data_IF_133367608749
#
_entry.id   IF_133367608749
#
_cell.length_a   1.000
_cell.length_b   1.000
_cell.length_c   1.000
_cell.angle_alpha   90.00
_cell.angle_beta   90.00
_cell.angle_gamma   90.00
#
_symmetry.space_group_name_H-M   'P 1'
#
loop_
_entity.id
_entity.type
_entity.pdbx_description
1 polymer ?
#
# COMPACT_ATOMS: atom_id res chain seq x y z
N UNK A 1 -19.13 7.76 14.97
CA UNK A 1 -19.32 6.72 14.38
C UNK A 1 -17.63 6.05 14.32
N UNK A 2 -16.66 6.72 13.64
CA UNK A 2 -15.19 6.21 13.35
C UNK A 2 -14.76 6.29 14.45
N UNK A 3 -14.88 6.79 15.87
CA UNK A 3 -13.99 7.15 17.08
C UNK A 3 -14.67 5.50 18.07
N UNK A 4 -15.99 5.25 17.60
CA UNK A 4 -16.38 4.70 18.42
C UNK A 4 -15.73 3.06 17.69
N UNK A 5 -15.93 2.75 16.83
CA UNK A 5 -15.19 1.71 15.89
C UNK A 5 -13.71 1.88 16.15
N UNK A 6 -13.08 2.68 16.43
CA UNK A 6 -11.70 2.57 16.95
C UNK A 6 -11.63 2.45 18.25
N UNK A 7 -12.14 3.19 18.93
CA UNK A 7 -12.04 2.27 20.44
C UNK A 7 -12.19 0.84 20.68
N UNK A 8 -13.90 0.93 20.11
CA UNK A 8 -14.10 -0.78 19.99
C UNK A 8 -12.88 -1.64 19.68
N UNK A 9 -12.28 -1.40 18.44
CA UNK A 9 -11.02 -2.27 18.06
C UNK A 9 -9.67 -2.39 19.50
N UNK A 10 -9.45 -0.71 20.04
CA UNK A 10 -8.52 -0.82 21.51
C UNK A 10 -9.00 -1.81 22.47
N UNK A 11 -10.23 -1.85 22.60
CA UNK A 11 -11.10 -2.67 23.54
C UNK A 11 -11.11 -4.01 23.23
N UNK A 12 -10.96 -4.73 22.25
CA UNK A 12 -11.16 -6.17 21.88
C UNK A 12 -9.40 -6.35 21.82
N UNK A 13 -8.57 -5.73 21.42
CA UNK A 13 -7.57 -5.79 21.07
C UNK A 13 -6.68 -5.71 22.65
N UNK A 14 -7.36 -4.97 23.58
CA UNK A 14 -6.87 -5.23 24.68
C UNK A 14 -7.12 -6.16 25.55
N UNK A 15 -8.49 -6.51 25.69
CA UNK A 15 -9.03 -7.54 26.38
C UNK A 15 -8.63 -9.18 25.48
N UNK A 16 -8.46 -8.80 24.31
CA UNK A 16 -7.82 -10.40 23.12
C UNK A 16 -6.37 -10.90 24.05
N UNK A 17 -5.21 -9.45 24.05
CA UNK A 17 -4.19 -9.87 24.32
C UNK A 17 -3.89 -9.96 26.14
N UNK A 18 -5.16 -9.37 26.99
CA UNK A 18 -4.89 -10.27 27.95
C UNK A 18 -5.07 -11.45 28.31
N UNK A 19 -6.01 -12.50 27.55
CA UNK A 19 -6.37 -13.57 27.78
C UNK A 19 -5.01 -14.42 27.00
N UNK A 20 -4.75 -13.96 25.67
CA UNK A 20 -2.94 -14.44 25.39
C UNK A 20 -1.79 -14.22 26.34
N UNK A 21 -1.91 -12.97 26.89
CA UNK A 21 -0.55 -13.23 27.99
C UNK A 21 -0.86 -13.84 28.99
N UNK A 22 -2.38 -14.40 29.71
CA UNK A 22 -1.87 -14.58 30.61
C UNK A 22 -1.88 -16.48 30.82
N UNK A 23 -2.13 -16.81 29.10
CA UNK A 23 -1.60 -17.75 29.11
C UNK A 23 -0.38 -18.47 28.48
N UNK A 24 0.54 -16.92 27.69
CA UNK A 24 1.78 -17.26 27.62
C UNK A 24 2.76 -17.09 28.78
N UNK A 25 2.36 -16.18 29.38
CA UNK A 25 2.66 -16.47 30.67
C UNK A 25 3.06 -17.63 31.52
N UNK A 26 2.12 -18.71 31.46
CA UNK A 26 2.12 -19.80 31.80
C UNK A 26 3.09 -20.97 31.44
N UNK A 27 3.30 -20.86 29.86
CA UNK A 27 3.97 -21.83 28.99
C UNK A 27 5.21 -21.12 28.31
N UNK A 28 5.62 -19.68 28.05
CA UNK A 28 6.93 -19.22 27.81
C UNK A 28 6.76 -17.68 27.64
N UNK A 29 7.89 -17.68 28.41
CA UNK A 29 8.30 -16.33 28.63
C UNK A 29 8.61 -15.48 27.56
N UNK A 30 9.12 -15.87 26.55
CA UNK A 30 10.13 -15.94 25.62
C UNK A 30 8.82 -15.46 24.17
N UNK A 31 7.65 -16.38 24.21
CA UNK A 31 6.28 -16.22 23.36
C UNK A 31 5.50 -14.71 24.14
N UNK A 32 5.20 -14.52 25.62
CA UNK A 32 4.78 -13.66 26.54
C UNK A 32 6.08 -11.99 25.48
N UNK A 33 7.13 -11.66 25.79
CA UNK A 33 7.83 -11.38 25.17
C UNK A 33 7.73 -10.26 24.14
N UNK A 34 7.65 -10.64 23.20
CA UNK A 34 6.57 -11.26 21.51
C UNK A 34 5.56 -10.42 21.24
N UNK A 35 4.34 -11.32 22.46
CA UNK A 35 3.74 -10.79 22.31
C UNK A 35 3.25 -8.87 22.98
N UNK A 36 3.75 -8.68 23.91
CA UNK A 36 3.75 -7.34 24.63
C UNK A 36 4.81 -6.55 23.65
N UNK A 37 5.46 -6.44 22.62
CA UNK A 37 6.00 -5.70 21.79
C UNK A 37 5.14 -5.88 20.77
N UNK A 38 4.00 -6.62 20.11
CA UNK A 38 3.01 -6.76 19.22
C UNK A 38 2.10 -5.84 19.62
N UNK A 39 1.54 -5.55 20.93
CA UNK A 39 0.43 -5.45 21.62
C UNK A 39 1.23 -3.85 21.51
N UNK A 40 2.32 -3.47 21.63
CA UNK A 40 2.41 -2.24 22.33
C UNK A 40 2.36 -1.27 20.66
N UNK A 41 3.02 -1.91 19.21
CA UNK A 41 3.02 -1.39 18.30
C UNK A 41 1.24 -1.62 17.80
N UNK A 42 0.98 -2.15 17.94
CA UNK A 42 -0.74 -2.10 17.81
C UNK A 42 -1.17 -1.07 18.15
N UNK A 43 -1.54 -1.19 19.61
CA UNK A 43 -2.09 -0.07 20.72
C UNK A 43 -1.51 2.17 20.09
N UNK A 44 -0.03 1.83 19.89
CA UNK A 44 0.60 2.65 19.13
C UNK A 44 -0.01 3.21 17.81
N UNK A 45 -0.19 2.27 16.99
CA UNK A 45 -1.17 2.55 15.62
C UNK A 45 -2.32 2.57 15.90
N UNK A 46 -3.23 2.46 16.38
CA UNK A 46 -4.42 2.57 17.32
C UNK A 46 -4.53 3.85 17.99
N UNK A 47 -3.77 3.75 18.92
CA UNK A 47 -3.97 5.72 19.53
C UNK A 47 -3.43 6.58 18.72
N UNK A 48 -2.40 6.45 17.86
CA UNK A 48 -1.93 7.37 16.54
C UNK A 48 -3.17 7.89 15.93
N UNK A 49 -4.01 6.76 15.09
CA UNK A 49 -5.53 6.79 14.17
C UNK A 49 -6.39 7.52 15.36
N UNK A 50 -6.28 6.80 16.47
CA UNK A 50 -7.40 8.15 17.14
C UNK A 50 -7.22 9.22 17.82
N UNK A 51 -5.79 9.58 17.69
CA UNK A 51 -5.89 10.98 18.59
C UNK A 51 -4.74 12.04 17.73
N UNK A 52 -4.22 11.26 16.66
CA UNK A 52 -3.24 12.59 15.56
C UNK A 52 -3.44 11.51 13.78
N UNK A 53 -5.17 11.79 13.39
CA UNK A 53 -4.99 11.23 12.02
C UNK A 53 -4.38 11.86 10.62
N UNK A 54 -3.73 13.08 11.14
CA UNK A 54 -2.68 13.62 10.19
C UNK A 54 -1.69 12.57 10.11
N UNK A 55 -1.04 12.34 11.46
CA UNK A 55 -0.02 11.94 11.76
C UNK A 55 -0.03 10.87 10.95
N UNK A 56 -0.74 10.09 11.16
CA UNK A 56 -1.14 8.15 11.39
C UNK A 56 -1.39 8.02 9.95
N UNK A 57 -1.81 9.25 8.85
CA UNK A 57 -1.99 9.10 7.46
C UNK A 57 -0.39 9.50 7.04
N UNK A 58 0.08 10.18 7.63
CA UNK A 58 1.86 10.60 7.14
C UNK A 58 2.37 9.03 7.35
N UNK A 59 2.39 8.41 8.45
CA UNK A 59 2.84 7.36 8.84
C UNK A 59 2.66 6.44 7.60
N UNK A 60 1.72 6.16 7.28
CA UNK A 60 0.93 4.68 6.46
C UNK A 60 1.03 5.33 5.11
N UNK A 61 1.80 6.41 4.58
CA UNK A 61 1.99 6.78 3.13
C UNK A 61 2.65 5.80 2.33
N UNK A 62 2.41 5.83 1.13
CA UNK A 62 3.45 5.16 -0.05
C UNK A 62 5.04 6.08 0.37
N UNK A 63 6.37 5.08 0.50
CA UNK A 63 7.41 5.28 1.16
C UNK A 63 7.67 5.78 2.22
N UNK A 64 6.94 5.80 3.33
CA UNK A 64 6.88 5.94 4.42
C UNK A 64 7.98 5.01 5.43
N UNK A 65 7.79 5.17 6.38
CA UNK A 65 8.34 4.38 7.38
C UNK A 65 7.60 3.06 8.00
N UNK A 66 6.08 2.91 7.33
CA UNK A 66 5.61 2.05 7.58
C UNK A 66 5.62 0.77 6.75
N UNK A 67 5.61 0.87 5.60
CA UNK A 67 6.06 0.21 4.16
C UNK A 67 7.28 -0.41 4.29
N UNK A 68 8.36 0.57 4.76
CA UNK A 68 9.72 -0.20 5.29
C UNK A 68 9.61 -1.10 5.86
N UNK A 69 9.03 -0.69 7.12
CA UNK A 69 8.73 -2.00 8.13
C UNK A 69 8.20 -2.97 7.84
N UNK A 70 7.17 -2.77 7.23
CA UNK A 70 6.19 -4.39 6.94
C UNK A 70 7.35 -4.66 5.85
N UNK A 71 8.38 -4.01 4.56
CA UNK A 71 8.73 -5.15 4.00
C UNK A 71 10.34 -5.97 4.54
N UNK A 72 10.11 -5.09 5.63
CA UNK A 72 11.79 -5.72 6.52
C UNK A 72 10.67 -6.80 7.30
N UNK A 73 9.80 -6.71 8.05
CA UNK A 73 9.24 -7.55 8.77
C UNK A 73 8.61 -8.69 7.52
N UNK A 74 8.16 -8.59 6.65
CA UNK A 74 8.29 -9.89 5.81
C UNK A 74 9.09 -10.60 5.05
N UNK A 75 10.72 -9.68 4.95
CA UNK A 75 11.64 -10.24 4.73
C UNK A 75 12.20 -11.44 5.86
N UNK A 76 12.57 -10.74 7.02
CA UNK A 76 12.56 -11.33 8.70
C UNK A 76 11.83 -12.38 8.26
N UNK A 77 10.74 -12.27 8.46
CA UNK A 77 9.55 -13.89 8.22
C UNK A 77 9.87 -14.72 7.17
N UNK A 78 10.46 -14.14 5.97
CA UNK A 78 11.14 -15.37 4.61
C UNK A 78 12.61 -15.89 5.77
N UNK A 79 13.09 -15.41 6.37
CA UNK A 79 14.40 -15.75 6.42
C UNK A 79 13.81 -16.88 7.76
N UNK A 80 13.38 -16.22 8.72
CA UNK A 80 12.84 -17.36 9.46
C UNK A 80 12.31 -18.53 9.05
N UNK A 81 11.44 -18.52 8.65
CA UNK A 81 10.95 -19.69 7.80
C UNK A 81 11.99 -20.48 7.11
N UNK A 82 12.82 -20.42 6.00
CA UNK A 82 13.70 -20.62 5.59
C UNK A 82 14.70 -21.29 6.29
N UNK A 83 15.40 -20.61 7.34
CA UNK A 83 16.05 -21.31 8.26
C UNK A 83 15.66 -22.00 9.01
N UNK A 84 14.18 -22.42 9.65
CA UNK A 84 13.68 -23.37 9.82
C UNK A 84 13.25 -24.42 8.93
N UNK A 85 13.26 -24.64 7.91
CA UNK A 85 13.04 -25.65 6.72
C UNK A 85 14.55 -26.48 6.73
N UNK A 86 15.18 -25.24 6.74
CA UNK A 86 17.03 -25.71 6.61
C UNK A 86 17.37 -27.14 7.65
N UNK A 87 16.65 -26.58 9.54
CA UNK A 87 16.83 -27.06 10.38
C UNK A 87 15.82 -28.01 11.04
N UNK A 88 14.93 -28.42 10.22
CA UNK A 88 13.45 -29.07 10.42
C UNK A 88 13.97 -30.71 9.35
N UNK A 89 15.07 -30.59 8.17
CA UNK A 89 15.25 -31.39 7.33
C UNK A 89 15.43 -32.71 8.07
N UNK A 90 15.04 -33.89 8.04
CA UNK A 90 14.78 -35.05 8.12
C UNK A 90 14.03 -35.62 9.62
N UNK A 91 13.53 -34.58 10.01
CA UNK A 91 12.71 -34.49 11.73
C UNK A 91 11.07 -33.66 11.62
N UNK A 92 10.80 -33.11 10.27
CA UNK A 92 9.01 -32.84 9.99
C UNK A 92 9.07 -33.52 8.98
N UNK A 93 7.23 -33.86 7.93
CA UNK A 93 7.07 -34.53 6.58
C UNK A 93 7.25 -33.30 5.92
N UNK A 94 7.87 -33.89 4.88
CA UNK A 94 8.19 -33.12 3.80
C UNK A 94 7.07 -32.16 3.40
N UNK A 95 6.13 -32.43 3.31
CA UNK A 95 4.33 -31.46 2.75
C UNK A 95 4.65 -30.34 3.84
N UNK A 96 4.88 -30.64 5.36
CA UNK A 96 5.42 -29.15 6.43
C UNK A 96 6.38 -28.86 5.71
N UNK A 97 7.73 -28.88 5.46
CA UNK A 97 8.69 -28.09 5.07
C UNK A 97 8.46 -27.39 3.63
N UNK A 98 7.40 -28.48 2.65
CA UNK A 98 7.03 -26.97 1.39
C UNK A 98 6.12 -26.24 2.54
N UNK A 99 5.40 -26.68 2.92
CA UNK A 99 4.00 -25.37 3.60
C UNK A 99 4.78 -24.26 3.52
N UNK A 100 6.04 -24.86 4.79
CA UNK A 100 6.71 -23.42 5.40
C UNK A 100 7.60 -22.82 3.98
N UNK A 101 8.04 -23.54 3.13
CA UNK A 101 8.70 -22.79 2.21
C UNK A 101 7.95 -21.82 1.38
N UNK A 102 6.80 -22.30 1.44
CA UNK A 102 5.47 -21.93 0.82
C UNK A 102 5.73 -20.21 1.13
N UNK A 103 5.10 -20.70 2.35
CA UNK A 103 4.92 -18.82 3.06
C UNK A 103 6.07 -18.62 3.23
N UNK A 104 7.55 -18.80 3.18
CA UNK A 104 8.71 -18.33 3.34
C UNK A 104 8.69 -17.13 1.77
N UNK A 105 8.26 -17.93 0.62
CA UNK A 105 8.72 -17.36 -0.69
C UNK A 105 7.30 -16.60 -0.88
N UNK A 106 5.88 -16.48 -0.24
CA UNK A 106 5.45 -15.71 0.08
C UNK A 106 5.18 -14.49 0.84
N UNK A 107 6.41 -14.48 1.81
CA UNK A 107 6.73 -13.17 2.54
C UNK A 107 7.57 -12.61 1.59
N UNK A 108 8.45 -12.90 0.57
CA UNK A 108 9.14 -12.39 -0.32
C UNK A 108 8.33 -11.80 -1.24
N UNK A 109 7.43 -12.40 -1.80
CA UNK A 109 6.29 -12.02 -2.88
C UNK A 109 6.10 -10.59 -2.13
N UNK A 110 5.25 -10.57 -0.82
CA UNK A 110 4.76 -9.50 -0.66
C UNK A 110 5.74 -8.54 0.15
N UNK A 111 7.44 -8.87 0.30
CA UNK A 111 7.95 -7.97 0.73
C UNK A 111 8.31 -6.83 -0.99
N UNK A 112 8.15 -7.93 -1.67
CA UNK A 112 9.09 -7.25 -2.76
C UNK A 112 7.85 -6.29 -3.40
N UNK A 113 6.59 -6.89 -3.00
CA UNK A 113 5.10 -6.17 -3.38
C UNK A 113 5.26 -4.76 -3.02
N UNK A 114 5.30 -4.59 -1.80
CA UNK A 114 5.29 -3.34 -0.43
C UNK A 114 6.42 -1.96 -1.33
N UNK A 115 7.44 -2.32 -2.11
CA UNK A 115 8.51 -1.31 -2.41
C UNK A 115 8.57 -1.50 -4.10
N UNK A 116 7.53 -2.24 -4.43
CA UNK A 116 7.27 -1.96 -6.33
C UNK A 116 8.17 -2.66 -6.60
N UNK A 117 9.20 -3.62 -6.63
CA UNK A 117 9.57 -4.49 -6.40
C UNK A 117 11.19 -3.42 -7.08
N UNK A 118 11.52 -2.85 -5.95
CA UNK A 118 12.50 -1.71 -6.45
C UNK A 118 12.63 -0.94 -7.37
N UNK A 119 11.05 -0.72 -7.90
CA UNK A 119 11.01 0.48 -9.17
C UNK A 119 11.40 1.59 -8.93
N UNK A 120 11.20 2.42 -7.75
CA UNK A 120 11.26 3.84 -7.11
C UNK A 120 12.20 3.55 -6.24
N UNK A 121 13.45 2.55 -6.03
CA UNK A 121 14.32 2.71 -5.51
C UNK A 121 15.73 2.92 -6.88
N UNK A 122 15.20 1.85 -7.96
CA UNK A 122 16.59 2.00 -8.64
C UNK A 122 15.60 2.67 -9.80
N UNK A 123 14.46 3.69 -9.68
CA UNK A 123 14.23 4.54 -10.99
C UNK A 123 14.01 3.71 -12.31
N UNK A 124 14.16 2.68 -12.52
CA UNK A 124 13.36 2.07 -13.80
C UNK A 124 11.94 2.49 -13.99
N UNK A 125 11.21 2.45 -15.53
CA UNK A 125 10.52 2.80 -15.98
C UNK A 125 9.92 1.09 -16.38
N UNK A 126 8.53 0.78 -15.24
CA UNK A 126 7.98 -0.79 -15.17
C UNK A 126 7.03 -0.81 -16.90
N UNK A 127 7.17 -1.96 -17.32
CA UNK A 127 6.81 -2.69 -18.42
C UNK A 127 5.52 -1.92 -18.88
N UNK A 128 5.46 -1.59 -20.26
CA UNK A 128 4.12 -1.01 -20.88
C UNK A 128 2.79 -2.08 -20.36
N UNK A 129 2.72 -2.90 -19.72
CA UNK A 129 1.38 -3.52 -19.03
C UNK A 129 1.38 -2.90 -17.79
N UNK A 130 2.21 -2.84 -16.83
CA UNK A 130 1.89 -2.08 -15.89
C UNK A 130 1.82 -0.62 -15.97
N UNK A 131 2.31 -0.10 -16.80
CA UNK A 131 1.86 1.69 -17.15
C UNK A 131 0.37 1.85 -17.56
N UNK A 132 -0.07 1.09 -18.73
CA UNK A 132 -1.16 1.16 -18.79
C UNK A 132 -2.34 0.05 -17.92
N UNK A 133 -1.94 -0.72 -17.20
CA UNK A 133 -3.29 -1.51 -16.71
C UNK A 133 -3.22 -1.88 -15.23
N UNK A 134 -1.93 -1.31 -14.66
CA UNK A 134 -1.56 -1.41 -13.32
C UNK A 134 -2.90 0.18 -12.49
N UNK A 135 -3.32 0.18 -11.67
CA UNK A 135 -4.01 1.28 -11.22
C UNK A 135 -2.67 2.28 -11.33
N UNK A 136 -2.11 1.77 -9.99
CA UNK A 136 -0.97 3.03 -9.52
C UNK A 136 0.37 3.24 -11.14
N UNK A 137 0.58 2.97 -12.10
CA UNK A 137 1.55 2.44 -13.17
C UNK A 137 2.91 1.99 -12.38
N UNK A 138 2.84 1.36 -11.40
CA UNK A 138 4.27 0.78 -10.91
C UNK A 138 3.94 -0.65 -11.51
N UNK A 139 5.33 -1.11 -11.00
CA UNK A 139 5.44 -2.75 -10.89
C UNK A 139 5.42 -3.27 -9.61
N UNK A 140 3.96 -3.58 -9.47
CA UNK A 140 3.51 -4.37 -8.56
C UNK A 140 2.43 -4.94 -8.59
N UNK A 141 1.66 -6.10 -8.66
CA UNK A 141 0.72 -7.49 -9.19
C UNK A 141 -0.41 -6.84 -8.40
N UNK A 142 -0.29 -6.77 -7.08
CA UNK A 142 -1.69 -6.12 -6.30
C UNK A 142 -2.45 -4.95 -6.69
N UNK A 143 -1.65 -3.74 -7.47
CA UNK A 143 -2.96 -2.70 -7.69
C UNK A 143 -3.36 -3.20 -9.14
N UNK A 144 -3.11 -4.55 -9.87
CA UNK A 144 -3.73 -5.23 -10.69
C UNK A 144 -4.81 -5.44 -10.53
N UNK A 145 -5.53 -5.74 -8.88
CA UNK A 145 -6.19 -6.75 -8.42
C UNK A 145 -7.44 -5.14 -8.05
N UNK A 146 -7.09 -3.87 -7.69
CA UNK A 146 -7.88 -2.99 -7.34
C UNK A 146 -9.05 -3.01 -8.14
N UNK A 147 -10.06 -2.74 -7.64
CA UNK A 147 -11.42 -2.62 -8.32
C UNK A 147 -11.85 -4.04 -9.29
N UNK A 148 -11.10 -4.57 -9.11
CA UNK A 148 -11.69 -6.31 -9.54
C UNK A 148 -12.58 -6.97 -8.89
N UNK A 149 -13.38 -7.99 -9.70
CA UNK A 149 -14.28 -9.06 -8.86
C UNK A 149 -13.61 -10.17 -9.59
N UNK A 150 -14.24 -11.78 -8.68
CA UNK A 150 -14.11 -12.74 -9.58
C UNK A 150 -14.88 -13.52 -8.83
N UNK A 151 -16.42 -13.74 -9.86
CA UNK A 151 -17.31 -14.90 -9.09
C UNK A 151 -18.21 -13.45 -7.99
N UNK A 152 -17.90 -12.57 -8.31
CA UNK A 152 -18.98 -11.65 -7.20
C UNK A 152 -18.44 -11.06 -5.85
N UNK A 153 -17.20 -11.58 -5.74
CA UNK A 153 -16.03 -11.44 -5.04
C UNK A 153 -15.27 -10.14 -5.11
N UNK A 154 -14.68 -9.30 -4.64
CA UNK A 154 -14.04 -7.87 -4.61
C UNK A 154 -12.53 -9.14 -4.48
N UNK A 155 -11.44 -8.57 -5.45
CA UNK A 155 -10.18 -9.04 -5.51
C UNK A 155 -9.57 -8.13 -4.78
N UNK A 156 -9.38 -6.86 -4.01
CA UNK A 156 -9.13 -6.34 -3.56
C UNK A 156 -7.95 -6.30 -2.24
N UNK A 157 -6.74 -5.80 -2.43
CA UNK A 157 -5.64 -6.65 -1.45
C UNK A 157 -6.30 -6.94 0.41
N UNK A 158 -6.94 -6.09 0.76
CA UNK A 158 -7.89 -6.28 2.49
C UNK A 158 -8.15 -7.67 2.59
N UNK A 159 -9.40 -7.75 0.78
CA UNK A 159 -10.08 -9.35 1.47
C UNK A 159 -9.06 -10.71 1.41
N UNK A 160 -7.78 -10.39 0.43
CA UNK A 160 -6.71 -11.31 0.63
C UNK A 160 -6.19 -11.62 1.90
N UNK A 161 -5.60 -10.42 2.76
CA UNK A 161 -5.00 -10.56 3.87
C UNK A 161 -6.00 -10.61 4.49
N UNK A 162 -7.14 -10.27 5.22
CA UNK A 162 -8.43 -10.71 5.65
C UNK A 162 -8.85 -12.29 5.65
N UNK A 163 -8.64 -13.05 4.31
CA UNK A 163 -8.69 -13.89 4.29
C UNK A 163 -7.41 -14.94 4.64
N UNK A 164 -6.34 -14.61 4.52
CA UNK A 164 -5.09 -14.70 5.03
C UNK A 164 -5.21 -15.20 6.41
N UNK A 165 -5.33 -13.81 7.15
CA UNK A 165 -5.39 -13.74 8.73
C UNK A 165 -6.74 -14.92 9.22
N UNK A 166 -7.56 -15.13 8.61
CA UNK A 166 -8.82 -15.79 9.00
C UNK A 166 -8.15 -17.69 8.92
N UNK A 167 -7.71 -17.66 7.93
CA UNK A 167 -7.59 -19.07 7.12
C UNK A 167 -5.88 -19.90 7.92
N UNK A 168 -5.29 -18.67 7.85
CA UNK A 168 -4.30 -19.63 8.42
C UNK A 168 -4.00 -18.88 9.92
N UNK A 169 -4.37 -17.63 10.54
CA UNK A 169 -4.62 -17.35 11.82
C UNK A 169 -4.89 -17.68 12.67
N UNK A 170 -5.87 -17.97 12.23
CA UNK A 170 -7.35 -18.23 13.06
C UNK A 170 -7.88 -19.83 12.86
N UNK A 171 -8.41 -20.05 11.61
CA UNK A 171 -8.94 -21.41 11.78
C UNK A 171 -7.89 -22.56 11.95
N UNK A 172 -6.74 -22.20 10.85
CA UNK A 172 -5.60 -23.99 11.29
C UNK A 172 -5.74 -23.29 12.85
N UNK A 173 -4.77 -23.21 13.52
CA UNK A 173 -4.41 -23.13 14.84
C UNK A 173 -5.48 -23.92 15.70
N UNK A 174 -6.87 -23.03 15.76
CA UNK A 174 -8.28 -23.66 16.11
C UNK A 174 -8.80 -25.30 15.37
N UNK A 175 -8.60 -25.91 14.29
CA UNK A 175 -8.58 -26.43 13.57
C UNK A 175 -7.53 -27.81 14.48
N UNK A 176 -6.54 -27.06 14.49
CA UNK A 176 -5.22 -27.82 15.18
C UNK A 176 -5.28 -28.20 17.02
N UNK A 177 -6.08 -27.30 17.35
CA UNK A 177 -6.52 -27.38 18.62
C UNK A 177 -7.76 -28.32 18.80
N UNK A 178 -8.65 -28.42 18.08
CA UNK A 178 -9.54 -29.25 18.19
C UNK A 178 -9.81 -30.39 17.91
N UNK A 179 -8.47 -30.79 17.24
CA UNK A 179 -7.80 -32.23 16.66
C UNK A 179 -9.02 -32.63 15.38
N UNK A 180 -9.46 -31.45 14.58
CA UNK A 180 -10.08 -31.81 13.40
C UNK A 180 -9.45 -32.22 12.25
N UNK A 181 -7.95 -32.10 12.77
CA UNK A 181 -6.96 -32.97 11.68
C UNK A 181 -7.35 -34.67 11.70
N UNK A 182 -8.60 -35.04 12.88
CA UNK A 182 -8.47 -36.12 12.41
C UNK A 182 -9.21 -36.64 11.65
N UNK A 183 -9.90 -35.90 10.92
CA UNK A 183 -10.96 -35.73 9.49
C UNK A 183 -10.11 -35.42 8.60
N UNK A 184 -8.62 -35.45 8.35
CA UNK A 184 -7.82 -35.24 7.28
C UNK A 184 -6.85 -36.32 7.33
N UNK A 185 -6.22 -36.61 5.77
CA UNK A 185 -5.50 -37.34 5.50
C UNK A 185 -4.56 -37.67 6.40
N UNK A 186 -3.96 -38.21 7.26
CA UNK A 186 -2.54 -38.47 8.42
C UNK A 186 -1.88 -37.37 8.10
N UNK A 187 -0.80 -37.52 6.58
CA UNK A 187 -0.11 -36.63 6.08
C UNK A 187 -0.02 -35.55 6.27
N UNK A 188 -1.42 -34.94 5.90
CA UNK A 188 -2.04 -33.50 6.01
C UNK A 188 -1.91 -33.02 7.29
N UNK A 189 -2.75 -34.04 8.52
CA UNK A 189 -2.90 -33.67 9.53
C UNK A 189 -1.56 -33.32 10.29
N UNK A 190 -0.49 -33.89 9.89
CA UNK A 190 0.47 -34.38 10.73
C UNK A 190 1.36 -32.77 10.24
N UNK A 191 1.03 -32.58 9.16
CA UNK A 191 2.15 -31.34 8.20
C UNK A 191 1.06 -30.48 9.39
N UNK A 192 -0.06 -29.91 9.76
CA UNK A 192 -0.73 -28.69 9.57
C UNK A 192 -0.34 -28.68 10.96
N UNK A 193 -0.13 -29.50 12.14
CA UNK A 193 0.40 -29.52 13.44
C UNK A 193 1.96 -28.47 13.70
N UNK A 194 2.62 -28.85 12.22
CA UNK A 194 3.68 -28.06 12.19
C UNK A 194 3.84 -26.82 11.35
N UNK A 195 3.28 -26.42 10.54
CA UNK A 195 2.95 -25.45 9.88
C UNK A 195 1.79 -24.30 10.40
N UNK A 196 0.97 -24.71 11.80
CA UNK A 196 0.12 -23.92 11.76
C UNK A 196 0.80 -22.93 12.84
N UNK A 197 0.35 -21.61 13.23
CA UNK A 197 1.11 -20.59 13.71
C UNK A 197 0.29 -20.74 14.79
N UNK A 198 1.21 -20.29 16.30
CA UNK A 198 0.88 -20.42 17.48
C UNK A 198 -0.29 -19.79 17.78
N UNK A 199 -1.27 -20.75 18.87
CA UNK A 199 -2.48 -20.22 19.24
C UNK A 199 -2.94 -18.87 19.92
N UNK A 200 -1.16 -18.08 20.36
CA UNK A 200 -1.44 -16.84 20.90
C UNK A 200 -1.31 -15.94 20.01
N UNK A 201 -1.05 -16.39 18.90
CA UNK A 201 -1.26 -14.81 18.06
C UNK A 201 -2.44 -14.85 17.31
N UNK A 202 -3.94 -15.88 17.67
CA UNK A 202 -5.00 -15.52 17.08
C UNK A 202 -5.67 -14.18 17.54
N UNK A 203 -5.21 -13.52 18.76
CA UNK A 203 -5.84 -12.08 18.97
C UNK A 203 -5.00 -11.55 17.99
N UNK A 204 -4.06 -11.48 17.54
CA UNK A 204 -3.39 -10.00 16.67
C UNK A 204 -3.97 -10.70 15.39
N UNK A 205 -3.55 -12.04 14.66
CA UNK A 205 -4.67 -12.22 13.04
C UNK A 205 -6.16 -11.78 13.07
N UNK A 206 -6.81 -11.86 14.36
CA UNK A 206 -8.20 -11.34 14.64
C UNK A 206 -8.27 -9.81 14.00
N UNK A 207 -7.28 -9.22 15.15
CA UNK A 207 -7.05 -7.58 14.95
C UNK A 207 -6.96 -7.18 13.15
N UNK A 208 -5.72 -7.79 12.61
CA UNK A 208 -5.78 -7.97 11.17
C UNK A 208 -7.02 -8.23 10.34
N UNK A 209 -7.64 -9.22 10.51
CA UNK A 209 -8.91 -9.85 9.82
C UNK A 209 -9.72 -8.57 9.70
N UNK A 210 -9.68 -8.00 11.22
CA UNK A 210 -11.06 -6.85 11.78
C UNK A 210 -10.82 -5.83 11.07
N UNK A 211 -9.71 -5.08 11.24
CA UNK A 211 -9.14 -3.72 10.43
C UNK A 211 -9.25 -3.85 9.11
N UNK A 212 -8.98 -5.03 8.19
CA UNK A 212 -9.23 -4.90 6.39
C UNK A 212 -10.53 -5.48 5.98
N UNK A 213 -11.44 -6.06 7.33
CA UNK A 213 -12.96 -5.76 6.68
C UNK A 213 -13.75 -4.81 6.65
N UNK A 214 -14.01 -3.99 7.82
CA UNK A 214 -14.17 -2.84 8.90
C UNK A 214 -13.86 -2.01 8.09
N UNK A 215 -12.47 -1.74 7.88
CA UNK A 215 -11.66 -0.43 7.27
C UNK A 215 -11.63 0.52 7.90
N UNK A 216 -11.55 0.96 9.12
CA UNK A 216 -12.30 1.91 10.47
C UNK A 216 -11.56 3.37 9.34
N UNK A 217 -10.33 3.45 9.14
CA UNK A 217 -9.72 4.62 8.94
C UNK A 217 -9.40 4.49 7.76
N UNK A 218 -9.15 5.92 7.05
CA UNK A 218 -7.79 5.92 5.85
C UNK A 218 -6.80 5.63 5.97
N UNK A 219 -6.15 4.47 4.80
CA UNK A 219 -4.90 3.96 5.22
C UNK A 219 -5.02 2.58 6.16
N UNK A 220 -5.88 2.52 6.56
CA UNK A 220 -6.06 1.16 7.59
C UNK A 220 -5.38 -0.04 7.32
N UNK A 221 -5.67 -0.56 5.82
CA UNK A 221 -4.91 -1.51 5.33
C UNK A 221 -3.14 -1.59 5.81
N UNK A 222 -2.44 -0.46 5.39
CA UNK A 222 -1.20 -0.17 5.32
C UNK A 222 -0.64 -0.59 7.35
N UNK A 223 -1.07 -0.14 7.59
CA UNK A 223 -1.18 -0.99 9.21
C UNK A 223 -1.51 -2.27 9.56
N UNK A 224 -2.65 -2.88 8.82
CA UNK A 224 -2.74 -3.89 9.05
C UNK A 224 -2.04 -5.26 8.28
N UNK A 225 -1.14 -4.55 7.29
CA UNK A 225 -0.22 -5.24 6.18
C UNK A 225 1.15 -5.59 7.24
N UNK A 226 1.92 -4.32 8.55
CA UNK A 226 2.57 -4.25 8.94
C UNK A 226 2.14 -5.29 10.17
N UNK A 227 1.07 -4.99 10.87
CA UNK A 227 0.68 -6.00 11.94
C UNK A 227 1.01 -7.37 11.57
N UNK A 228 0.42 -7.64 10.44
CA UNK A 228 0.58 -9.27 9.04
C UNK A 228 2.06 -9.30 9.11
N UNK A 229 2.58 -8.73 8.81
CA UNK A 229 4.55 -9.12 8.91
C UNK A 229 4.78 -9.51 9.94
N UNK A 230 4.35 -8.75 11.13
CA UNK A 230 5.33 -8.75 12.61
C UNK A 230 4.58 -10.23 13.00
N UNK A 231 3.35 -10.26 12.71
CA UNK A 231 2.60 -12.23 13.31
C UNK A 231 3.52 -12.73 12.15
N UNK A 232 3.57 -12.79 11.20
CA UNK A 232 4.77 -13.58 10.76
C UNK A 232 6.25 -13.86 11.16
N UNK A 233 7.03 -12.78 11.62
CA UNK A 233 8.23 -13.49 12.00
C UNK A 233 7.59 -13.36 13.33
N UNK A 234 6.48 -12.83 14.36
CA UNK A 234 6.16 -13.67 15.90
C UNK A 234 6.33 -15.28 15.63
N UNK A 235 5.71 -15.72 14.57
CA UNK A 235 5.66 -16.88 14.17
C UNK A 235 6.11 -18.06 13.62
N UNK A 236 7.12 -17.08 12.92
CA UNK A 236 8.73 -17.93 12.26
C UNK A 236 9.87 -18.32 13.74
N UNK A 237 9.44 -17.11 14.64
CA UNK A 237 10.65 -17.01 15.91
C UNK A 237 9.61 -18.22 16.56
N UNK A 238 8.48 -18.27 16.56
CA UNK A 238 7.59 -19.47 17.93
C UNK A 238 8.01 -20.73 17.66
N UNK A 239 7.92 -20.99 15.86
CA UNK A 239 8.19 -22.23 15.16
C UNK A 239 8.82 -23.25 15.73
N UNK A 240 8.70 -24.29 16.28
CA UNK A 240 9.24 -25.46 17.24
C UNK A 240 9.89 -26.68 15.94
N UNK A 241 11.31 -26.10 15.97
CA UNK A 241 11.90 -27.51 15.19
C UNK A 241 12.34 -28.44 16.39
N UNK A 242 12.47 -30.03 15.85
CA UNK A 242 11.84 -30.93 16.66
C UNK A 242 13.10 -31.15 17.45
N UNK A 243 14.63 -30.84 16.44
CA UNK A 243 15.93 -31.09 17.44
C UNK A 243 16.25 -29.91 18.77
N UNK A 244 15.14 -29.08 19.05
CA UNK A 244 15.21 -27.87 20.09
C UNK A 244 14.95 -28.50 21.27
N UNK A 245 14.14 -29.89 21.10
CA UNK A 245 14.19 -29.91 22.85
C UNK A 245 15.04 -30.14 23.76
N UNK A 246 15.96 -30.73 23.18
CA UNK A 246 17.52 -30.71 24.10
C UNK A 246 18.01 -29.02 24.14
N UNK A 247 17.80 -28.16 22.95
CA UNK A 247 18.23 -26.50 23.19
C UNK A 247 17.28 -25.74 23.75
N UNK A 248 16.33 -26.43 24.61
CA UNK A 248 15.09 -25.41 24.96
C UNK A 248 15.71 -24.60 25.88
N UNK A 249 17.00 -24.80 26.55
CA UNK A 249 17.52 -23.91 27.46
C UNK A 249 18.99 -22.63 27.19
N UNK A 250 18.99 -22.81 25.55
CA UNK A 250 19.76 -21.41 24.68
C UNK A 250 19.41 -20.11 24.52
N UNK A 251 17.89 -20.54 23.81
CA UNK A 251 17.40 -19.25 23.62
C UNK A 251 17.05 -17.91 24.72
N UNK A 252 17.65 -16.69 24.35
CA UNK A 252 17.05 -15.70 25.39
C UNK A 252 16.29 -15.83 25.07
N UNK A 253 15.19 -15.02 26.12
CA UNK A 253 13.70 -15.01 26.59
C UNK A 253 13.20 -13.39 25.68
N UNK A 254 14.15 -12.38 25.36
CA UNK A 254 13.97 -11.50 24.63
C UNK A 254 14.32 -11.82 22.96
N UNK A 255 14.04 -13.15 22.29
CA UNK A 255 14.33 -13.08 21.14
C UNK A 255 13.33 -13.16 20.23
N UNK A 256 12.09 -13.19 20.36
CA UNK A 256 10.83 -12.84 19.70
C UNK A 256 10.64 -11.52 19.70
N UNK A 257 10.90 -11.04 20.62
CA UNK A 257 10.93 -9.72 21.08
C UNK A 257 11.42 -8.47 20.69
N UNK A 258 12.75 -8.62 20.12
CA UNK A 258 13.86 -8.05 19.49
C UNK A 258 13.52 -8.79 18.05
N UNK A 259 13.16 -9.97 17.89
CA UNK A 259 13.00 -9.72 15.91
C UNK A 259 11.71 -8.95 15.62
N UNK A 260 10.57 -8.95 16.61
CA UNK A 260 9.85 -8.38 16.20
C UNK A 260 9.65 -6.63 16.20
N UNK A 261 10.32 -6.35 17.36
CA UNK A 261 10.97 -4.87 17.36
C UNK A 261 11.94 -4.36 15.81
N UNK A 262 12.75 -5.22 15.29
CA UNK A 262 13.63 -4.65 14.88
C UNK A 262 13.03 -4.63 13.55
N UNK A 263 12.32 -4.64 12.40
CA UNK A 263 11.52 -4.08 11.27
C UNK A 263 11.10 -2.41 11.28
N UNK A 264 10.23 -2.86 12.92
CA UNK A 264 9.61 -1.21 13.47
C UNK A 264 10.80 -0.42 13.94
N UNK A 265 11.83 -0.83 14.33
CA UNK A 265 13.05 -0.02 14.87
C UNK A 265 13.86 0.56 13.36
N UNK A 266 14.10 -0.13 12.53
CA UNK A 266 14.87 0.04 11.69
C UNK A 266 13.86 0.92 10.11
N UNK A 267 12.75 0.81 9.86
CA UNK A 267 12.12 1.35 9.52
C UNK A 267 12.07 2.70 8.93
N UNK A 268 12.00 3.60 10.06
CA UNK A 268 12.29 4.80 10.56
C UNK A 268 13.88 5.31 9.72
N UNK A 269 14.58 4.12 9.98
CA UNK A 269 15.82 4.78 9.81
C UNK A 269 16.39 4.11 8.01
N UNK A 270 15.76 3.25 7.30
CA UNK A 270 15.35 3.04 6.05
C UNK A 270 15.35 4.10 5.23
N UNK A 271 14.85 5.46 5.67
CA UNK A 271 13.64 5.99 5.06
C UNK A 271 14.77 7.14 4.86
N UNK A 272 15.15 7.89 5.43
CA UNK A 272 16.13 9.21 5.18
C UNK A 272 17.70 8.47 5.22
N UNK A 273 17.86 7.28 4.80
CA UNK A 273 19.02 6.69 4.38
C UNK A 273 19.11 6.18 2.69
N UNK A 274 17.66 5.59 2.46
CA UNK A 274 17.68 5.43 0.92
C UNK A 274 17.57 7.00 0.09
N UNK A 275 16.49 7.73 1.31
CA UNK A 275 16.38 9.24 0.61
C UNK A 275 17.96 9.62 0.15
N UNK A 276 18.96 9.81 1.59
CA UNK A 276 19.86 10.31 0.85
C UNK A 276 20.68 9.64 0.15
N UNK A 277 21.20 8.64 0.09
CA UNK A 277 22.48 7.42 -0.76
C UNK A 277 21.80 7.36 -2.21
N UNK A 278 20.76 6.81 -1.97
CA UNK A 278 19.98 6.43 -3.66
C UNK A 278 19.46 7.77 -4.49
N UNK A 279 18.45 8.64 -3.29
CA UNK A 279 17.77 9.39 -3.97
C UNK A 279 18.73 11.31 -3.92
N UNK A 280 19.72 11.15 -5.71
CA UNK A 280 20.56 12.43 -5.31
C UNK A 280 19.41 13.69 -6.05
N UNK A 281 20.10 14.91 -5.21
CA UNK A 281 19.89 16.07 -6.20
C UNK A 281 20.40 15.92 -7.55
N UNK A 282 19.40 15.20 -8.28
CA UNK A 282 19.38 15.26 -10.05
C UNK A 282 18.98 16.35 -10.28
N UNK A 283 19.77 17.76 -10.26
CA UNK A 283 19.93 19.17 -10.89
C UNK A 283 19.05 18.66 -12.23
N UNK A 284 20.25 17.60 -13.13
CA UNK A 284 19.49 17.98 -14.55
C UNK A 284 18.07 17.28 -14.73
N UNK A 285 17.45 16.09 -14.13
CA UNK A 285 15.83 15.35 -13.73
C UNK A 285 14.87 16.73 -13.14
N UNK A 286 15.39 17.33 -12.31
CA UNK A 286 14.74 18.18 -11.64
C UNK A 286 14.42 19.51 -12.30
N UNK A 287 15.44 19.82 -13.78
CA UNK A 287 15.08 20.81 -14.82
C UNK A 287 14.30 20.00 -15.96
N UNK A 288 14.55 19.08 -16.14
CA UNK A 288 13.56 18.45 -17.03
C UNK A 288 12.43 18.22 -16.47
N UNK A 289 11.64 17.74 -15.83
CA UNK A 289 10.76 17.49 -14.86
C UNK A 289 9.99 19.24 -14.87
N UNK A 290 10.97 20.21 -14.43
CA UNK A 290 10.22 21.80 -14.53
C UNK A 290 9.48 21.97 -15.72
N UNK A 291 10.68 21.98 -16.97
CA UNK A 291 10.58 22.04 -18.24
C UNK A 291 9.22 21.03 -18.86
N UNK A 292 9.17 19.87 -18.48
CA UNK A 292 8.13 19.01 -18.91
C UNK A 292 6.68 19.36 -18.29
N UNK A 293 6.29 19.78 -17.04
CA UNK A 293 5.44 20.11 -16.10
C UNK A 293 4.97 21.11 -16.91
N UNK A 294 5.81 22.15 -17.63
CA UNK A 294 5.07 23.38 -18.12
C UNK A 294 4.80 22.94 -19.57
N UNK A 295 5.57 22.23 -20.07
CA UNK A 295 5.04 21.06 -21.56
C UNK A 295 3.45 20.96 -21.42
N UNK A 296 3.09 20.32 -20.40
CA UNK A 296 1.93 20.04 -19.65
C UNK A 296 1.21 20.92 -19.18
N UNK A 297 1.62 21.98 -18.62
CA UNK A 297 0.76 23.23 -18.95
C UNK A 297 0.22 24.03 -20.17
N UNK A 298 1.37 23.91 -21.02
CA UNK A 298 1.03 24.72 -22.29
C UNK A 298 -0.01 24.16 -22.95
N UNK A 299 0.19 22.33 -23.42
CA UNK A 299 -0.30 21.52 -24.24
C UNK A 299 -2.39 22.17 -23.10
N UNK A 300 -2.24 21.93 -21.93
CA UNK A 300 -3.51 21.88 -21.42
C UNK A 300 -4.42 23.50 -21.69
N UNK A 301 -3.54 24.44 -21.93
CA UNK A 301 -3.88 25.72 -22.38
C UNK A 301 -4.45 25.90 -23.39
N UNK A 302 -3.46 25.21 -24.56
CA UNK A 302 -4.02 25.41 -26.32
C UNK A 302 -4.97 24.20 -26.66
N UNK A 303 -4.10 22.92 -26.29
CA UNK A 303 -5.60 21.88 -27.08
C UNK A 303 -6.19 21.58 -25.77
N UNK A 304 -5.76 21.62 -24.42
CA UNK A 304 -6.87 20.98 -23.55
C UNK A 304 -8.08 22.04 -23.44
N UNK A 305 -8.75 21.90 -24.11
CA UNK A 305 -10.19 21.13 -24.19
C UNK A 305 -10.40 19.97 -23.17
N UNK A 306 -10.72 20.19 -22.29
CA UNK A 306 -10.87 19.15 -21.11
C UNK A 306 -12.11 19.53 -21.49
N UNK A 307 -12.90 18.36 -22.14
CA UNK A 307 -14.38 17.61 -22.24
C UNK A 307 -15.21 18.79 -21.39
N UNK A 308 -15.73 19.98 -21.61
CA UNK A 308 -16.20 20.93 -20.68
C UNK A 308 -17.04 20.29 -19.94
N UNK A 309 -17.73 19.50 -19.50
CA UNK A 309 -18.49 18.98 -19.07
C UNK A 309 -18.30 18.16 -18.02
N UNK A 310 -16.94 17.15 -18.42
CA UNK A 310 -16.66 16.21 -17.45
C UNK A 310 -16.53 16.37 -16.26
N UNK A 311 -15.78 17.29 -16.16
CA UNK A 311 -14.92 17.63 -14.84
C UNK A 311 -16.40 19.11 -14.26
N UNK A 312 -16.97 19.62 -14.98
CA UNK A 312 -18.12 20.64 -14.56
C UNK A 312 -19.31 20.03 -13.27
N UNK A 313 -19.35 18.39 -13.55
CA UNK A 313 -19.95 17.37 -12.76
C UNK A 313 -19.54 17.18 -11.30
N UNK A 314 -17.97 16.89 -11.68
CA UNK A 314 -17.14 16.23 -10.33
C UNK A 314 -16.98 17.85 -9.61
N UNK A 315 -16.58 17.81 -8.15
CA UNK A 315 -16.40 18.73 -7.16
C UNK A 315 -14.91 18.90 -6.88
N UNK A 316 -14.42 18.06 -7.11
CA UNK A 316 -12.89 17.50 -6.98
C UNK A 316 -12.52 16.22 -8.05
N UNK A 317 -10.88 16.20 -8.78
CA UNK A 317 -10.53 15.11 -8.88
C UNK A 317 -9.07 15.29 -8.82
N UNK A 318 -8.95 14.24 -8.06
CA UNK A 318 -7.28 14.11 -7.58
C UNK A 318 -6.83 12.52 -8.76
N UNK A 319 -6.32 12.45 -9.68
CA UNK A 319 -5.80 11.34 -9.80
C UNK A 319 -4.19 11.31 -10.90
N UNK A 320 -3.89 9.94 -11.36
CA UNK A 320 -2.39 10.47 -12.16
C UNK A 320 -2.91 10.91 -13.13
N UNK A 321 -2.22 11.43 -14.24
CA UNK A 321 -2.24 11.91 -15.45
C UNK A 321 -2.61 11.21 -16.55
N UNK A 322 -1.93 10.02 -16.55
CA UNK A 322 -2.33 9.32 -17.48
C UNK A 322 -4.28 8.84 -17.12
N UNK A 323 -4.39 8.22 -16.21
CA UNK A 323 -5.66 7.82 -15.89
C UNK A 323 -6.64 8.90 -15.81
N UNK A 324 -6.22 10.02 -16.02
CA UNK A 324 -7.24 11.25 -16.26
C UNK A 324 -7.41 11.23 -17.44
N UNK A 325 -6.30 10.99 -18.31
CA UNK A 325 -6.47 11.31 -20.12
C UNK A 325 -7.02 9.93 -20.72
N UNK A 326 -7.12 8.78 -20.01
CA UNK A 326 -7.74 7.55 -20.14
C UNK A 326 -9.46 7.90 -19.63
N UNK A 327 -9.61 8.15 -18.62
CA UNK A 327 -11.17 8.53 -18.48
C UNK A 327 -11.66 9.89 -19.35
N UNK A 328 -11.07 10.16 -20.07
CA UNK A 328 -11.40 11.76 -20.82
C UNK A 328 -11.41 12.87 -20.40
N UNK A 329 -10.83 13.00 -19.05
CA UNK A 329 -10.76 14.65 -18.62
C UNK A 329 -10.01 15.29 -19.44
N UNK A 330 -8.60 14.79 -20.11
CA UNK A 330 -7.92 15.49 -20.67
C UNK A 330 -7.89 14.86 -22.17
N UNK A 331 -7.22 15.82 -23.12
CA UNK A 331 -6.48 15.13 -24.30
C UNK A 331 -5.62 16.10 -24.66
N UNK A 332 -4.57 15.29 -25.28
CA UNK A 332 -2.88 15.67 -25.53
C UNK A 332 -3.14 15.55 -26.87
N UNK A 333 -3.63 16.86 -28.00
CA UNK A 333 -3.56 15.98 -29.60
C UNK A 333 -2.15 16.36 -30.15
N UNK A 334 -2.10 15.93 -31.53
CA UNK A 334 -0.61 15.48 -32.29
C UNK A 334 -0.50 16.74 -32.34
N UNK A 335 -0.49 18.43 -31.69
CA UNK A 335 0.18 19.55 -31.66
C UNK A 335 0.91 19.52 -29.84
N UNK A 336 0.97 18.20 -29.21
CA UNK A 336 1.50 18.28 -27.85
C UNK A 336 2.57 18.64 -27.42
N UNK A 337 3.19 19.62 -27.44
CA UNK A 337 4.66 19.65 -26.84
C UNK A 337 5.53 19.11 -26.21
N UNK A 338 4.99 18.25 -25.16
CA UNK A 338 5.12 17.01 -24.15
C UNK A 338 5.03 15.94 -25.16
N UNK A 339 4.11 15.29 -25.72
CA UNK A 339 4.35 14.18 -26.40
C UNK A 339 5.01 14.46 -27.38
N UNK A 340 5.27 15.50 -28.08
CA UNK A 340 6.21 15.85 -29.09
C UNK A 340 5.35 15.79 -30.73
N UNK A 341 4.05 15.91 -30.47
CA UNK A 341 3.18 15.85 -31.52
C UNK A 341 2.70 14.49 -31.83
N UNK A 342 3.24 13.30 -31.03
CA UNK A 342 2.61 11.89 -30.70
C UNK A 342 1.15 12.01 -30.00
N UNK A 343 0.65 11.16 -30.06
CA UNK A 343 -0.41 10.79 -29.28
C UNK A 343 -0.21 9.70 -28.15
N UNK A 344 -1.07 9.99 -26.62
CA UNK A 344 -0.47 9.03 -26.03
C UNK A 344 -1.60 7.48 -26.17
N UNK A 345 -0.88 6.18 -25.60
CA UNK A 345 -1.06 4.55 -25.09
C UNK A 345 -3.07 5.06 -24.28
N UNK A 346 -3.01 6.24 -23.72
CA UNK A 346 -4.20 6.76 -22.64
C UNK A 346 -5.40 6.73 -24.15
N UNK A 347 -5.19 7.44 -25.10
CA UNK A 347 -6.13 7.82 -26.47
C UNK A 347 -5.75 6.92 -27.24
N UNK A 348 -5.27 6.25 -27.54
CA UNK A 348 -5.10 5.52 -28.65
C UNK A 348 -3.90 4.29 -28.59
N UNK A 349 -4.86 3.35 -27.89
CA UNK A 349 -3.50 2.35 -27.29
C UNK A 349 -2.62 1.26 -28.33
N UNK A 350 -2.97 1.22 -29.66
CA UNK A 350 -2.04 0.78 -30.69
C UNK A 350 -1.49 2.21 -31.51
N UNK A 351 -0.48 2.31 -31.82
CA UNK A 351 0.21 3.50 -32.28
C UNK A 351 0.35 4.48 -31.11
N UNK A 352 0.00 5.00 -30.20
CA UNK A 352 0.35 6.02 -29.17
C UNK A 352 1.88 5.50 -28.86
N UNK A 353 2.75 6.97 -28.51
CA UNK A 353 4.06 6.74 -28.15
C UNK A 353 4.25 5.70 -26.74
N UNK A 354 4.92 5.28 -26.65
CA UNK A 354 5.33 4.05 -25.81
C UNK A 354 6.32 4.21 -24.57
N UNK A 355 6.85 5.36 -24.38
CA UNK A 355 8.26 6.09 -23.94
C UNK A 355 7.89 5.99 -22.39
N UNK A 356 8.11 7.07 -21.63
CA UNK A 356 8.03 7.33 -20.40
C UNK A 356 6.97 8.57 -20.56
N UNK A 357 7.09 9.60 -21.57
CA UNK A 357 6.49 10.76 -21.67
C UNK A 357 5.14 10.22 -22.16
N UNK A 358 4.60 8.81 -23.03
CA UNK A 358 3.65 9.00 -23.87
C UNK A 358 2.78 8.08 -22.41
N UNK A 359 3.55 8.24 -21.15
CA UNK A 359 2.96 7.39 -20.42
C UNK A 359 2.22 8.19 -19.29
N UNK A 360 3.10 9.81 -19.32
CA UNK A 360 2.67 10.95 -18.17
C UNK A 360 4.07 9.95 -16.81
N UNK A 361 4.69 9.76 -17.03
CA UNK A 361 5.66 9.16 -16.12
C UNK A 361 6.45 10.42 -16.31
N UNK A 362 7.44 10.83 -15.21
CA UNK A 362 8.38 11.37 -14.56
C UNK A 362 9.41 11.06 -14.50
N UNK A 363 10.99 11.87 -14.74
CA UNK A 363 12.16 11.52 -14.79
C UNK A 363 12.51 10.33 -13.09
N UNK A 364 11.93 10.15 -12.39
CA UNK A 364 12.28 9.02 -11.22
C UNK A 364 11.44 8.08 -11.38
N UNK A 365 10.59 8.07 -12.65
CA UNK A 365 9.44 6.44 -13.03
C UNK A 365 8.49 6.56 -11.95
N UNK A 366 7.96 7.49 -11.32
CA UNK A 366 6.31 8.56 -10.85
C UNK A 366 5.56 8.66 -12.10
N UNK A 367 4.14 8.65 -11.46
CA UNK A 367 3.33 8.90 -12.63
C UNK A 367 3.29 10.71 -12.40
N UNK A 368 2.88 11.25 -13.58
CA UNK A 368 2.61 12.99 -13.42
C UNK A 368 0.88 12.78 -12.44
N UNK A 369 0.81 13.60 -11.38
CA UNK A 369 -0.78 13.44 -11.16
C UNK A 369 -1.16 15.10 -11.47
N UNK A 370 -2.50 14.79 -11.54
CA UNK A 370 -3.11 15.96 -12.01
C UNK A 370 -4.37 16.16 -10.47
N UNK A 371 -4.87 17.29 -10.27
CA UNK A 371 -5.82 17.69 -9.42
C UNK A 371 -6.60 18.99 -9.66
N UNK A 372 -8.45 18.83 -9.63
CA UNK A 372 -8.69 20.14 -10.16
C UNK A 372 -9.87 20.08 -8.94
N UNK A 373 -9.84 21.15 -8.74
CA UNK A 373 -11.03 21.62 -7.55
C UNK A 373 -12.28 22.65 -7.99
N UNK A 374 -13.08 22.57 -7.83
CA UNK A 374 -14.24 23.61 -8.70
C UNK A 374 -14.34 24.66 -8.15
N UNK A 375 -13.71 24.53 -6.55
CA UNK A 375 -14.14 25.83 -5.86
C UNK A 375 -13.26 26.70 -5.82
N UNK A 376 -11.85 26.33 -6.58
CA UNK A 376 -10.64 27.32 -6.83
C UNK A 376 -10.88 27.84 -8.16
N UNK A 377 -11.38 27.18 -8.79
CA UNK A 377 -11.03 27.01 -10.54
C UNK A 377 -10.20 26.83 -10.87
N UNK A 378 -9.17 26.04 -10.61
CA UNK A 378 -7.64 25.72 -10.72
C UNK A 378 -7.58 24.66 -11.10
N UNK A 379 -6.62 23.96 -11.94
CA UNK A 379 -6.21 22.90 -12.37
C UNK A 379 -4.71 23.04 -11.88
N UNK A 380 -3.99 22.03 -11.20
CA UNK A 380 -2.92 21.46 -10.50
C UNK A 380 -2.40 20.23 -11.16
N UNK A 381 -0.97 20.31 -11.56
CA UNK A 381 -0.22 19.11 -12.34
C UNK A 381 0.99 19.16 -11.50
N UNK A 382 1.56 18.38 -11.10
CA UNK A 382 2.41 17.54 -10.15
C UNK A 382 2.97 16.68 -10.17
N UNK A 383 4.46 16.58 -9.89
CA UNK A 383 5.50 15.75 -9.49
C UNK A 383 6.12 15.08 -7.89
N UNK A 384 6.30 14.23 -7.60
CA UNK A 384 6.44 13.84 -6.08
C UNK A 384 8.36 14.62 -6.01
N UNK A 385 9.04 14.45 -7.39
CA UNK A 385 10.13 15.20 -6.92
C UNK A 385 11.08 14.37 -6.86
N UNK A 386 12.32 14.94 -6.68
CA UNK A 386 13.59 14.07 -6.86
C UNK A 386 13.29 12.91 -5.77
N UNK A 387 13.35 12.70 -4.46
CA UNK A 387 13.05 11.71 -3.35
C UNK A 387 11.81 11.01 -3.58
N UNK A 388 11.21 11.32 -4.75
CA UNK A 388 10.01 10.02 -5.14
C UNK A 388 9.08 9.87 -3.78
N UNK A 389 8.66 10.79 -3.31
CA UNK A 389 7.87 10.33 -1.98
C UNK A 389 6.79 11.81 -1.71
N UNK A 390 5.62 11.56 -1.77
CA UNK A 390 4.84 12.56 -1.34
C UNK A 390 4.84 13.71 -0.25
N UNK A 391 5.23 14.49 -0.23
CA UNK A 391 5.10 15.60 0.22
C UNK A 391 4.63 16.37 0.17
N UNK A 392 3.38 16.53 -0.37
CA UNK A 392 2.51 17.46 0.12
C UNK A 392 0.93 16.88 0.46
N UNK A 393 0.56 17.71 1.73
CA UNK A 393 -0.61 17.19 2.28
C UNK A 393 -1.94 17.63 1.47
N UNK A 394 -2.59 16.83 1.32
CA UNK A 394 -3.72 16.99 0.93
C UNK A 394 -5.18 16.97 1.75
N UNK A 395 -6.38 17.57 1.80
CA UNK A 395 -7.66 17.65 2.35
C UNK A 395 -8.40 16.41 2.07
N UNK A 396 -9.35 15.86 2.86
CA UNK A 396 -10.14 14.71 2.50
C UNK A 396 -10.75 15.19 1.13
N UNK A 397 -10.72 15.86 0.23
CA UNK A 397 -11.37 16.15 -1.09
C UNK A 397 -10.68 16.32 -2.33
N UNK A 398 -9.48 16.09 -1.82
CA UNK A 398 -7.94 15.91 -2.80
C UNK A 398 -7.60 16.88 -2.87
N UNK A 399 -7.31 18.39 -2.13
CA UNK A 399 -6.92 19.50 -2.07
C UNK A 399 -5.71 20.28 -1.38
N UNK A 400 -4.70 20.59 -1.71
CA UNK A 400 -3.63 20.87 -1.07
C UNK A 400 -4.10 21.55 0.50
N UNK A 401 -3.46 21.77 1.21
CA UNK A 401 -3.85 22.01 2.53
C UNK A 401 -2.56 23.49 2.62
N UNK A 402 -1.44 23.09 2.72
CA UNK A 402 -0.39 24.49 2.89
C UNK A 402 0.40 24.10 1.84
N UNK A 403 -0.35 24.21 0.28
CA UNK A 403 0.80 24.06 -0.75
C UNK A 403 1.39 23.09 -1.19
N UNK A 404 2.30 23.24 -2.37
CA UNK A 404 3.37 21.84 -2.57
C UNK A 404 4.86 21.65 -1.02
N UNK A 405 4.38 20.82 -0.93
CA UNK A 405 5.31 20.49 0.38
C UNK A 405 6.93 19.94 -0.17
N UNK A 406 8.01 19.91 0.88
CA UNK A 406 8.89 19.35 0.26
C UNK A 406 9.97 19.82 -1.05
N UNK A 407 10.04 18.82 -1.61
CA UNK A 407 10.40 18.85 -2.84
C UNK A 407 9.88 18.55 -4.54
N UNK A 408 8.69 18.11 -4.18
CA UNK A 408 7.22 18.27 -5.07
C UNK A 408 7.42 19.26 -6.05
N UNK A 409 7.17 18.88 -7.16
CA UNK A 409 7.28 20.16 -7.82
C UNK A 409 5.79 20.23 -8.98
N UNK A 410 5.19 21.72 -9.28
CA UNK A 410 4.23 21.68 -9.69
C UNK A 410 3.50 22.62 -10.58
N UNK A 411 2.87 22.59 -11.91
CA UNK A 411 2.49 23.80 -12.46
C UNK A 411 0.72 24.30 -11.95
N UNK A 412 0.04 25.08 -12.22
CA UNK A 412 -1.08 25.91 -12.12
C UNK A 412 -1.62 26.13 -13.37
N UNK A 413 -2.80 25.71 -13.87
CA UNK A 413 -3.62 26.48 -14.68
C UNK A 413 -4.92 26.99 -14.06
N UNK A 414 -5.46 28.32 -14.77
CA UNK A 414 -6.63 28.65 -14.55
C UNK A 414 -7.67 27.23 -15.28
N UNK A 415 -8.55 27.05 -14.45
CA UNK A 415 -9.60 26.34 -14.84
C UNK A 415 -10.61 27.18 -15.95
N UNK A 416 -11.12 27.43 -17.02
CA UNK A 416 -12.07 27.63 -18.18
C UNK A 416 -13.24 28.05 -17.35
N UNK A 417 -13.03 29.97 -16.90
CA UNK A 417 -14.32 30.02 -16.51
C UNK A 417 -15.73 29.93 -17.19
N UNK A 418 -16.68 29.95 -16.84
CA UNK A 418 -17.96 30.32 -17.07
C UNK A 418 -18.15 31.39 -18.22
N UNK A 419 -18.05 31.15 -19.41
CA UNK A 419 -18.68 31.78 -20.26
C UNK A 419 -20.06 32.13 -20.79
N UNK A 420 -20.64 33.01 -20.08
CA UNK A 420 -21.59 33.59 -20.34
C UNK A 420 -21.84 34.57 -21.26
N UNK A 421 -22.54 33.51 -22.03
CA UNK A 421 -23.11 33.94 -23.21
C UNK A 421 -24.09 32.61 -23.53
N UNK A 422 -25.27 32.50 -23.36
CA UNK A 422 -26.95 32.24 -24.19
C UNK A 422 -27.83 32.76 -23.59
N UNK A 423 -27.80 34.22 -24.02
CA UNK A 423 -28.83 35.21 -23.61
C UNK A 423 -28.54 36.36 -25.03
N UNK A 424 -28.75 36.01 -25.68
CA UNK A 424 -28.94 36.98 -27.26
C UNK A 424 -29.37 36.13 -28.40
N UNK A 425 -31.11 36.15 -28.37
CA UNK A 425 -31.27 36.50 -29.58
C UNK A 425 -33.01 35.41 -29.35
N UNK A 426 -34.03 36.75 -29.02
CA UNK A 426 -35.27 36.47 -28.84
C UNK A 426 -36.02 37.84 -28.78
N UNK A 427 -35.29 38.62 -29.62
CA UNK A 427 -36.24 40.00 -29.64
C UNK A 427 -37.41 39.47 -31.07
N UNK A 428 -38.00 39.24 -30.96
CA UNK A 428 -39.02 38.78 -31.57
C UNK A 428 -39.69 40.48 -32.00
N UNK A 429 -39.60 40.70 -33.31
CA UNK A 429 -40.61 41.62 -33.97
C UNK A 429 -41.87 41.71 -34.16
N UNK A 430 -42.47 42.68 -34.00
CA UNK A 430 -43.91 42.62 -33.63
C UNK A 430 -44.18 43.22 -35.27
N UNK A 431 -45.05 42.03 -35.80
CA UNK A 431 -46.07 42.46 -36.88
C UNK A 431 -46.86 43.25 -36.31
N UNK A 432 -47.02 44.30 -37.47
CA UNK A 432 -47.93 45.00 -37.79
C UNK A 432 -49.82 44.70 -38.11
N UNK A 433 -50.79 44.61 -37.74
CA UNK A 433 -52.11 44.98 -38.24
C UNK A 433 -52.53 45.49 -36.88
#
# INVERSE_FOLDING_TARGET
>A
MQALVVNLLAIVTVVGSGVAHGAALRSSRRTLAGLVVLDAVALTLVSTAAQNPPLFRAWMQEDGWAEWSTCLAFLVAAIGGAVWVRRSEGQVPPLARLAVSAISAFCVFVAGEEISWGQRLFAFVPPDVFLHRNYQQELNLHNFLKHKSFLGFPLDTRFVIAAIACGYGIALPLAARLNWSRWWPEHVGTAARYFAPTRYLVPGFAAVAWVELAYPVDLAGESAELLLGLLFVADAAERRSPRSRAARTRHPTWQTARLVALPVALGPMVQPVVERLVYGADEAAVALARSELEQLRRDLEIEGVARHDKWRSKRSVHKRLFTATQAGYFRFGAGSSFLRGQRTPAELEKGGRRDRRGYFIDPWSNPYWVIYRRAQAEILIYSFGPDRRRDSEFDDRGWLIDGIGGDDIAVRIAAPRRSARATRHGEGVQPAE
#
